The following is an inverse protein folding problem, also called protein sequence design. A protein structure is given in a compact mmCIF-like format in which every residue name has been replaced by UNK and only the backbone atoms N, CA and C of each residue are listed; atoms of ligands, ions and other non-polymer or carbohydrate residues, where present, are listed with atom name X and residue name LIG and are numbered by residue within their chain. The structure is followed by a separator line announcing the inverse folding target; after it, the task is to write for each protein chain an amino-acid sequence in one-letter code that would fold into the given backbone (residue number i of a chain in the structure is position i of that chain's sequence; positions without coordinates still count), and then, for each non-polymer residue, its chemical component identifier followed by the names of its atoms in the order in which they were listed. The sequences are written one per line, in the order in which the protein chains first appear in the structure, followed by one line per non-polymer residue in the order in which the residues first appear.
data_IF_335091216049
#
_entry.id   IF_335091216049
#
_cell.length_a   1.000
_cell.length_b   1.000
_cell.length_c   1.000
_cell.angle_alpha   90.00
_cell.angle_beta   90.00
_cell.angle_gamma   90.00
#
_symmetry.space_group_name_H-M   'P 1'
#
loop_
_entity.id
_entity.type
_entity.pdbx_description
1 polymer ?
#
# COMPACT_ATOMS: atom_id res chain seq x y z
N UNK A 1 -27.32 24.91 -25.68
CA UNK A 1 -27.49 23.86 -24.04
C UNK A 1 -28.46 23.51 -23.57
N UNK A 2 -29.51 23.03 -23.08
CA UNK A 2 -30.68 22.82 -22.62
C UNK A 2 -30.80 23.35 -21.12
N UNK A 3 -31.80 24.05 -21.24
CA UNK A 3 -31.63 24.34 -19.74
C UNK A 3 -31.88 23.20 -18.76
N UNK A 4 -31.63 23.16 -17.82
CA UNK A 4 -31.62 21.98 -16.77
C UNK A 4 -32.64 22.45 -15.47
N UNK A 5 -33.62 23.40 -15.56
CA UNK A 5 -34.31 23.76 -14.56
C UNK A 5 -35.46 23.41 -15.61
N UNK A 6 -35.25 23.64 -16.73
CA UNK A 6 -36.73 23.78 -17.67
C UNK A 6 -36.86 22.05 -17.90
N UNK A 7 -36.33 20.78 -18.07
CA UNK A 7 -35.95 19.88 -17.92
C UNK A 7 -36.92 19.07 -17.11
N UNK A 8 -36.00 19.70 -15.70
CA UNK A 8 -36.48 19.14 -14.31
C UNK A 8 -38.04 19.68 -14.02
N UNK A 9 -38.26 20.56 -14.80
CA UNK A 9 -39.84 21.28 -14.65
C UNK A 9 -40.59 20.16 -15.36
N UNK A 10 -40.58 19.79 -16.80
CA UNK A 10 -41.08 19.07 -17.51
C UNK A 10 -41.54 17.66 -17.18
N UNK A 11 -40.16 16.96 -16.47
CA UNK A 11 -41.01 16.29 -15.63
C UNK A 11 -41.72 16.26 -14.23
N UNK A 12 -41.53 17.02 -14.06
CA UNK A 12 -42.28 17.43 -12.38
C UNK A 12 -44.03 17.39 -13.12
N UNK A 13 -44.01 18.18 -14.29
CA UNK A 13 -45.47 18.70 -15.08
C UNK A 13 -46.03 17.55 -15.62
N UNK A 14 -45.03 16.37 -16.18
CA UNK A 14 -45.84 15.20 -17.00
C UNK A 14 -45.91 14.31 -15.80
N UNK A 15 -45.69 14.24 -14.64
CA UNK A 15 -45.45 13.30 -13.20
C UNK A 15 -47.09 12.84 -13.40
N UNK A 16 -48.14 13.93 -12.87
CA UNK A 16 -49.13 13.33 -12.51
C UNK A 16 -50.47 13.24 -13.87
N UNK A 17 -49.92 13.33 -15.20
CA UNK A 17 -50.57 12.67 -16.35
C UNK A 17 -50.07 11.35 -15.74
N UNK A 18 -49.14 10.88 -16.30
CA UNK A 18 -48.42 9.81 -16.24
C UNK A 18 -48.50 8.96 -14.57
N UNK A 19 -48.86 9.35 -13.80
CA UNK A 19 -50.08 8.94 -12.76
C UNK A 19 -51.08 8.86 -13.45
N UNK A 20 -52.01 9.35 -13.05
CA UNK A 20 -53.10 8.71 -13.66
C UNK A 20 -53.50 8.28 -14.47
N UNK A 21 -52.93 7.99 -15.54
CA UNK A 21 -52.94 6.71 -16.88
C UNK A 21 -52.37 5.66 -16.36
N UNK A 22 -51.22 5.64 -15.46
CA UNK A 22 -51.19 4.57 -14.82
C UNK A 22 -51.73 4.16 -13.39
N UNK A 23 -52.59 4.92 -12.89
CA UNK A 23 -53.64 4.59 -11.77
C UNK A 23 -54.54 3.19 -11.80
N UNK A 24 -54.16 2.11 -10.58
CA UNK A 24 -54.71 0.86 -10.48
C UNK A 24 -55.52 0.82 -9.44
N UNK A 25 -56.43 0.69 -9.56
CA UNK A 25 -57.84 0.78 -8.52
C UNK A 25 -57.38 -0.55 -7.97
N UNK A 26 -56.95 -1.00 -6.53
CA UNK A 26 -57.03 -2.23 -6.26
C UNK A 26 -57.92 -2.56 -4.94
N UNK A 27 -58.06 -3.92 -4.94
CA UNK A 27 -58.75 -4.35 -3.97
C UNK A 27 -58.53 -4.07 -2.39
N UNK A 28 -57.41 -3.86 -2.55
CA UNK A 28 -56.96 -3.90 -0.92
C UNK A 28 -56.94 -2.51 -0.69
N UNK A 29 -55.81 -1.90 -1.95
CA UNK A 29 -55.21 -0.30 -1.86
C UNK A 29 -54.82 -0.06 -3.36
N UNK A 30 -55.11 1.19 -3.63
CA UNK A 30 -54.77 1.74 -4.48
C UNK A 30 -53.64 1.88 -4.89
N UNK A 31 -53.07 1.56 -6.34
CA UNK A 31 -51.16 1.90 -6.74
C UNK A 31 -51.22 2.48 -8.18
N UNK A 32 -49.95 2.77 -8.30
CA UNK A 32 -49.41 3.47 -10.04
C UNK A 32 -48.66 2.28 -10.37
N UNK A 33 -48.90 1.54 -11.43
CA UNK A 33 -48.13 0.69 -12.03
C UNK A 33 -48.50 0.47 -13.79
N UNK A 34 -47.15 0.06 -14.36
CA UNK A 34 -47.51 0.52 -15.81
C UNK A 34 -46.04 0.81 -16.53
N UNK A 35 -45.77 0.40 -17.65
CA UNK A 35 -44.98 0.57 -18.73
C UNK A 35 -44.34 2.25 -18.45
N UNK A 36 -45.06 3.42 -18.80
CA UNK A 36 -45.26 4.51 -19.35
C UNK A 36 -44.62 5.15 -17.83
N UNK A 37 -45.07 4.66 -16.36
CA UNK A 37 -44.85 4.72 -15.25
C UNK A 37 -43.37 4.74 -14.89
N UNK A 38 -43.43 3.09 -15.10
CA UNK A 38 -41.58 2.80 -15.31
C UNK A 38 -40.85 3.50 -16.13
N UNK A 39 -41.17 4.08 -17.45
CA UNK A 39 -40.56 4.78 -18.21
C UNK A 39 -40.31 6.81 -17.54
N UNK A 40 -40.83 6.99 -16.94
CA UNK A 40 -40.86 8.59 -16.51
C UNK A 40 -40.30 8.08 -14.87
N UNK A 41 -40.06 7.44 -14.23
CA UNK A 41 -39.12 6.63 -13.26
C UNK A 41 -37.29 6.83 -13.83
N UNK A 42 -37.74 6.06 -14.62
CA UNK A 42 -35.94 6.23 -15.54
C UNK A 42 -35.47 6.95 -15.99
N UNK A 43 -36.71 7.93 -16.45
CA UNK A 43 -36.01 9.10 -17.33
C UNK A 43 -36.03 10.40 -15.69
N UNK A 44 -36.82 10.50 -14.54
CA UNK A 44 -36.48 10.97 -13.62
C UNK A 44 -34.85 10.79 -12.83
N UNK A 45 -34.92 9.35 -12.77
CA UNK A 45 -33.31 8.54 -12.36
C UNK A 45 -32.13 9.15 -13.17
N UNK A 46 -32.17 9.04 -14.51
CA UNK A 46 -31.16 9.50 -15.15
C UNK A 46 -30.93 11.06 -15.16
N UNK A 47 -31.99 11.76 -15.05
CA UNK A 47 -32.20 13.55 -15.26
C UNK A 47 -31.15 14.02 -13.79
N UNK A 48 -31.23 12.73 -12.16
CA UNK A 48 -30.85 13.04 -11.43
C UNK A 48 -29.28 12.79 -11.17
N UNK A 49 -29.26 11.08 -12.07
CA UNK A 49 -27.98 10.52 -11.93
C UNK A 49 -27.13 11.69 -13.20
N UNK A 50 -27.47 12.43 -13.92
CA UNK A 50 -26.60 13.23 -15.09
C UNK A 50 -26.32 14.47 -14.48
N UNK A 51 -27.09 15.34 -13.55
CA UNK A 51 -27.26 16.35 -13.29
C UNK A 51 -27.00 16.73 -12.29
N UNK A 52 -27.19 16.24 -10.68
CA UNK A 52 -27.32 16.31 -9.61
C UNK A 52 -25.95 15.86 -9.51
N UNK A 53 -25.46 16.60 -8.05
CA UNK A 53 -23.94 16.00 -8.05
C UNK A 53 -23.74 15.20 -6.62
N UNK A 54 -24.71 15.69 -5.54
CA UNK A 54 -24.38 14.92 -4.41
C UNK A 54 -24.88 14.00 -4.83
N UNK A 55 -23.87 12.65 -3.89
CA UNK A 55 -24.05 11.11 -4.34
C UNK A 55 -25.10 10.60 -3.22
N UNK A 56 -25.65 11.24 -1.58
CA UNK A 56 -26.64 10.88 -1.31
C UNK A 56 -28.06 11.34 -1.52
N UNK A 57 -28.31 12.68 -2.11
CA UNK A 57 -29.10 12.75 -2.71
C UNK A 57 -29.79 11.88 -3.61
N UNK A 58 -28.67 11.42 -4.93
CA UNK A 58 -28.72 10.50 -5.76
C UNK A 58 -29.18 9.22 -5.37
N UNK A 59 -28.26 8.51 -4.50
CA UNK A 59 -28.52 7.29 -3.52
C UNK A 59 -30.09 7.19 -2.75
N UNK A 60 -30.85 8.34 -2.64
CA UNK A 60 -31.99 8.29 -1.83
C UNK A 60 -32.94 8.53 -2.63
N UNK A 61 -32.54 9.31 -4.01
CA UNK A 61 -33.40 8.83 -5.19
C UNK A 61 -33.65 7.89 -5.98
N UNK A 62 -32.58 7.32 -5.88
CA UNK A 62 -32.96 5.98 -6.60
C UNK A 62 -33.55 4.74 -5.98
N UNK A 63 -33.27 4.80 -4.00
CA UNK A 63 -33.81 3.98 -3.47
C UNK A 63 -35.42 4.18 -3.38
N UNK A 64 -35.98 5.47 -3.51
CA UNK A 64 -37.33 5.16 -3.37
C UNK A 64 -37.94 5.63 -4.42
N UNK A 65 -37.25 5.41 -6.05
CA UNK A 65 -37.81 5.03 -7.48
C UNK A 65 -37.60 3.85 -7.82
N UNK A 66 -37.07 3.14 -6.95
CA UNK A 66 -37.08 1.32 -7.19
C UNK A 66 -38.10 1.17 -6.77
N UNK A 67 -38.54 1.84 -5.19
CA UNK A 67 -39.54 1.38 -4.69
C UNK A 67 -41.36 1.90 -5.20
N UNK A 68 -41.27 2.77 -5.84
CA UNK A 68 -42.39 3.52 -6.95
C UNK A 68 -43.73 2.86 -7.25
N UNK A 69 -42.35 2.01 -8.30
CA UNK A 69 -43.85 0.94 -8.93
C UNK A 69 -44.32 0.05 -8.21
N UNK A 70 -45.80 -0.07 -8.43
CA UNK A 70 -46.41 -1.03 -7.80
C UNK A 70 -47.04 -0.05 -6.42
N UNK A 71 -46.55 0.66 -5.96
CA UNK A 71 -46.85 1.38 -4.80
C UNK A 71 -48.04 2.76 -4.98
N UNK A 72 -48.30 3.18 -3.53
CA UNK A 72 -49.28 4.06 -3.19
C UNK A 72 -48.91 5.61 -3.98
N UNK A 73 -49.82 6.11 -3.95
CA UNK A 73 -49.34 7.57 -4.38
C UNK A 73 -48.79 8.54 -3.57
N UNK A 74 -48.52 8.02 -2.50
CA UNK A 74 -47.87 8.52 -1.48
C UNK A 74 -46.03 8.30 -2.35
N UNK A 75 -45.79 7.59 -2.79
CA UNK A 75 -44.33 7.10 -3.19
C UNK A 75 -43.91 8.45 -4.44
N UNK A 76 -45.28 8.05 -5.29
CA UNK A 76 -45.43 8.97 -6.37
C UNK A 76 -45.12 10.88 -5.93
N UNK A 77 -45.65 11.20 -4.33
CA UNK A 77 -45.47 12.56 -4.12
C UNK A 77 -44.41 12.43 -3.91
N UNK A 78 -43.35 11.67 -3.06
CA UNK A 78 -42.49 11.62 -2.39
C UNK A 78 -41.50 11.83 -3.48
N UNK A 79 -41.82 11.43 -4.71
CA UNK A 79 -40.54 11.66 -5.95
C UNK A 79 -40.61 12.63 -6.50
N UNK A 80 -41.38 12.88 -6.57
CA UNK A 80 -41.95 14.80 -7.03
C UNK A 80 -41.77 15.60 -6.07
N UNK A 81 -41.82 15.24 -4.96
CA UNK A 81 -40.88 16.37 -3.55
C UNK A 81 -39.75 16.06 -3.22
N UNK A 82 -38.65 15.21 -4.08
CA UNK A 82 -37.45 15.09 -4.80
C UNK A 82 -37.43 15.96 -5.38
N UNK A 83 -37.71 15.74 -6.65
CA UNK A 83 -37.60 16.74 -7.82
C UNK A 83 -38.10 18.13 -7.22
N UNK A 84 -38.95 18.18 -6.69
CA UNK A 84 -39.26 19.39 -6.36
C UNK A 84 -38.11 20.65 -5.31
N UNK A 85 -36.87 19.92 -4.84
CA UNK A 85 -36.17 20.21 -3.74
C UNK A 85 -34.97 20.87 -4.59
N UNK A 86 -35.13 20.33 -5.77
CA UNK A 86 -33.96 20.92 -6.41
C UNK A 86 -33.83 22.08 -7.49
N UNK A 87 -35.24 23.00 -6.94
CA UNK A 87 -35.69 24.60 -7.42
C UNK A 87 -34.67 25.51 -7.98
N UNK A 88 -33.77 25.52 -6.52
CA UNK A 88 -32.81 26.65 -6.54
C UNK A 88 -31.24 26.10 -6.50
N UNK A 89 -31.35 24.52 -6.82
CA UNK A 89 -29.98 23.88 -6.64
C UNK A 89 -29.39 24.27 -8.18
N UNK A 90 -28.06 24.82 -8.22
CA UNK A 90 -27.26 24.92 -8.96
C UNK A 90 -26.53 23.91 -9.89
N UNK A 91 -26.87 23.93 -11.14
CA UNK A 91 -27.05 22.61 -11.81
C UNK A 91 -25.56 23.01 -13.10
N UNK A 92 -25.04 23.80 -12.38
CA UNK A 92 -24.04 24.24 -13.65
C UNK A 92 -22.74 24.24 -12.60
N UNK A 93 -22.43 24.04 -10.97
CA UNK A 93 -21.66 23.80 -10.55
C UNK A 93 -20.98 22.38 -10.80
N UNK A 94 -20.24 22.19 -11.66
CA UNK A 94 -19.42 21.00 -11.62
C UNK A 94 -18.91 21.33 -10.24
N UNK A 95 -18.49 19.83 -9.75
CA UNK A 95 -18.55 19.93 -8.41
C UNK A 95 -16.41 21.02 -8.38
N UNK A 96 -16.70 22.15 -7.79
CA UNK A 96 -15.81 22.93 -7.60
C UNK A 96 -16.02 23.64 -6.01
N UNK A 97 -16.09 22.22 -4.69
CA UNK A 97 -14.84 22.66 -4.19
C UNK A 97 -15.35 21.93 -2.94
N UNK A 98 -14.63 21.08 -2.43
CA UNK A 98 -14.62 19.66 -1.72
C UNK A 98 -14.56 18.31 -2.14
N UNK A 99 -14.37 17.40 -3.50
CA UNK A 99 -13.52 17.01 -3.57
C UNK A 99 -12.45 17.24 -4.27
N UNK A 100 -10.76 16.60 -3.93
CA UNK A 100 -9.94 17.16 -4.92
C UNK A 100 -9.99 15.94 -6.04
N UNK A 101 -9.86 16.88 -7.16
CA UNK A 101 -9.38 16.63 -8.16
C UNK A 101 -8.57 15.36 -8.41
N UNK A 102 -8.90 14.75 -7.64
CA UNK A 102 -8.40 13.05 -8.00
C UNK A 102 -9.61 12.61 -9.44
N UNK A 103 -8.61 12.82 -10.53
CA UNK A 103 -8.80 11.54 -11.78
C UNK A 103 -9.13 10.37 -10.50
N UNK A 104 -9.70 9.16 -11.07
CA UNK A 104 -9.29 7.64 -10.67
C UNK A 104 -8.18 7.30 -11.25
N UNK A 105 -7.49 8.35 -12.27
CA UNK A 105 -6.14 7.77 -12.53
C UNK A 105 -5.36 7.95 -10.97
N UNK A 106 -4.50 6.69 -10.86
CA UNK A 106 -3.61 6.86 -9.36
C UNK A 106 -2.43 8.07 -9.96
N UNK A 107 -2.11 8.56 -8.62
CA UNK A 107 -1.22 9.58 -8.63
C UNK A 107 0.05 9.43 -8.32
N UNK A 108 0.16 8.05 -7.30
CA UNK A 108 1.31 7.84 -6.58
C UNK A 108 1.29 6.10 -6.20
N UNK A 109 2.43 5.66 -5.85
CA UNK A 109 2.36 4.65 -5.25
C UNK A 109 3.34 4.95 -4.00
N UNK A 110 2.76 4.37 -2.92
CA UNK A 110 3.27 4.03 -1.63
C UNK A 110 3.33 2.36 -1.48
N UNK A 111 4.74 2.50 -1.20
CA UNK A 111 5.41 1.18 -0.83
C UNK A 111 5.34 0.62 0.55
N UNK A 112 4.31 -0.24 1.06
CA UNK A 112 4.28 -0.42 2.53
C UNK A 112 4.71 -1.58 2.78
N UNK A 113 6.18 -1.93 3.37
CA UNK A 113 7.59 -2.80 3.76
C UNK A 113 7.63 -2.64 5.05
N UNK A 114 8.42 -3.80 5.66
CA UNK A 114 9.29 -3.78 6.84
C UNK A 114 10.58 -2.99 6.92
N UNK A 115 11.02 -2.45 7.43
CA UNK A 115 12.64 -1.80 6.64
C UNK A 115 13.77 -2.82 6.88
N UNK A 116 13.57 -4.10 7.20
CA UNK A 116 14.66 -5.04 7.29
C UNK A 116 14.28 -5.88 5.23
N UNK A 117 13.02 -5.51 4.42
CA UNK A 117 13.12 -5.96 3.14
C UNK A 117 12.95 -4.53 2.51
N UNK A 118 14.41 -3.62 2.71
CA UNK A 118 14.51 -2.33 2.26
C UNK A 118 15.26 -2.65 0.92
N UNK A 119 15.85 -3.75 0.99
CA UNK A 119 16.54 -4.65 -0.04
C UNK A 119 15.94 -5.14 -1.39
N UNK A 120 14.64 -5.88 -1.36
CA UNK A 120 13.38 -6.18 -2.19
C UNK A 120 12.83 -4.85 -2.30
N UNK A 121 12.77 -3.64 -1.57
CA UNK A 121 12.01 -2.56 -1.73
C UNK A 121 12.89 -1.65 -2.96
N UNK A 122 14.40 -1.85 -2.78
CA UNK A 122 14.95 -1.20 -3.83
C UNK A 122 14.98 -1.76 -5.38
N UNK A 123 15.11 -3.03 -5.28
CA UNK A 123 14.46 -4.00 -6.35
C UNK A 123 13.40 -3.52 -7.57
N UNK A 124 12.29 -3.64 -6.21
CA UNK A 124 10.83 -3.12 -6.81
C UNK A 124 10.97 -2.01 -7.40
N UNK A 125 11.02 -1.18 -6.49
CA UNK A 125 11.15 0.51 -7.07
C UNK A 125 12.34 0.24 -8.11
N UNK A 126 13.58 -0.31 -8.45
CA UNK A 126 14.18 -0.08 -9.91
C UNK A 126 13.16 -0.99 -10.97
N UNK A 127 12.63 -1.39 -10.27
CA UNK A 127 11.57 -2.49 -11.54
C UNK A 127 10.70 -1.62 -12.26
N UNK A 128 9.90 -1.02 -11.14
CA UNK A 128 9.06 0.23 -11.75
C UNK A 128 9.24 1.04 -12.22
N UNK A 129 9.78 1.41 -11.83
CA UNK A 129 11.60 2.74 -12.79
C UNK A 129 11.27 2.27 -14.47
N UNK A 130 11.42 1.15 -14.66
CA UNK A 130 12.23 0.29 -15.51
C UNK A 130 10.89 0.38 -16.26
N UNK A 131 9.47 -0.30 -15.97
CA UNK A 131 8.61 -0.07 -16.19
C UNK A 131 8.04 1.25 -16.87
N UNK A 132 8.49 2.41 -16.32
CA UNK A 132 7.95 3.84 -16.73
C UNK A 132 7.78 4.55 -16.19
N UNK A 133 7.65 4.25 -14.47
CA UNK A 133 7.04 5.64 -13.59
C UNK A 133 8.42 6.41 -13.07
N UNK A 134 7.75 7.31 -13.01
CA UNK A 134 9.38 8.31 -12.99
C UNK A 134 9.95 8.40 -11.73
N UNK A 135 11.12 8.68 -11.69
CA UNK A 135 11.96 8.34 -10.63
C UNK A 135 11.92 9.75 -9.66
N UNK A 136 10.83 9.61 -8.72
CA UNK A 136 10.80 11.13 -8.22
C UNK A 136 9.65 10.57 -6.94
N UNK A 137 9.83 10.78 -5.66
CA UNK A 137 9.22 10.62 -4.65
C UNK A 137 7.91 11.25 -4.51
N UNK A 138 7.49 12.13 -5.26
CA UNK A 138 6.26 12.56 -5.95
C UNK A 138 5.29 11.42 -7.17
N UNK A 139 5.91 10.39 -7.57
CA UNK A 139 5.47 9.25 -8.26
C UNK A 139 5.56 8.05 -7.21
N UNK A 140 6.40 7.87 -6.48
CA UNK A 140 6.56 6.62 -5.45
C UNK A 140 7.19 6.64 -4.37
N UNK A 141 6.45 6.52 -3.36
CA UNK A 141 7.14 6.68 -1.91
C UNK A 141 6.83 5.70 -0.79
N UNK A 142 8.17 5.25 -0.16
CA UNK A 142 8.27 5.04 1.32
C UNK A 142 9.07 5.08 2.74
N UNK A 143 9.23 4.82 3.42
CA UNK A 143 9.92 5.08 4.24
C UNK A 143 11.60 4.80 4.58
N UNK A 144 11.70 4.40 4.11
CA UNK A 144 13.22 3.70 4.16
C UNK A 144 14.12 3.94 3.24
N UNK A 145 13.44 4.06 1.95
CA UNK A 145 14.37 4.29 0.95
C UNK A 145 14.72 5.83 0.31
N UNK A 146 16.54 6.01 0.34
CA UNK A 146 16.97 7.41 0.36
C UNK A 146 16.10 7.87 -0.91
N UNK A 147 15.76 9.16 -1.29
CA UNK A 147 15.20 9.76 -2.22
C UNK A 147 13.94 9.48 -2.78
N UNK A 148 13.27 8.52 -2.24
CA UNK A 148 11.66 8.14 -2.45
C UNK A 148 11.37 8.26 -0.84
N UNK A 149 12.08 8.82 0.46
CA UNK A 149 11.76 8.99 1.51
C UNK A 149 10.92 10.17 2.26
N UNK A 150 10.28 9.55 3.44
CA UNK A 150 9.72 10.55 3.90
C UNK A 150 10.19 12.07 4.15
N UNK A 151 9.90 13.16 3.82
CA UNK A 151 11.06 14.23 4.91
C UNK A 151 10.95 14.56 6.03
N UNK A 152 12.07 14.93 6.24
CA UNK A 152 13.23 14.89 7.57
C UNK A 152 11.64 15.60 8.46
N UNK A 153 11.66 15.41 9.82
CA UNK A 153 10.64 15.83 10.86
C UNK A 153 9.37 15.52 10.78
N UNK A 154 9.14 15.09 10.13
CA UNK A 154 7.20 14.79 9.31
C UNK A 154 7.05 13.77 10.26
N UNK A 155 5.99 12.78 11.28
CA UNK A 155 5.35 11.81 11.48
C UNK A 155 5.20 11.04 10.14
N UNK A 156 5.74 9.87 10.31
CA UNK A 156 5.37 9.20 9.18
C UNK A 156 3.85 8.42 9.00
N UNK A 157 2.84 8.54 10.11
CA UNK A 157 1.38 8.61 9.79
C UNK A 157 0.84 9.98 9.65
N UNK A 158 1.35 10.72 10.16
CA UNK A 158 0.76 11.87 9.55
C UNK A 158 1.01 12.62 8.12
N UNK A 159 2.08 12.38 7.56
CA UNK A 159 2.87 12.52 6.30
C UNK A 159 1.63 11.18 5.21
N UNK A 160 1.67 10.04 5.61
CA UNK A 160 0.64 8.90 5.11
C UNK A 160 -0.71 9.51 4.71
N UNK A 161 -0.78 9.78 6.38
CA UNK A 161 -2.65 10.00 6.28
C UNK A 161 -2.77 11.41 5.18
N UNK A 162 -1.94 12.62 5.60
CA UNK A 162 -2.01 13.39 4.56
C UNK A 162 -2.08 12.91 2.69
N UNK A 163 -1.43 12.33 2.68
CA UNK A 163 -1.19 11.76 1.38
C UNK A 163 -1.86 10.89 0.87
N UNK A 164 -2.44 10.17 1.53
CA UNK A 164 -3.85 8.85 1.59
C UNK A 164 -4.85 9.59 1.03
N UNK A 165 -5.05 11.02 1.90
CA UNK A 165 -6.12 12.37 1.66
C UNK A 165 -6.52 13.25 0.42
N UNK A 166 -5.28 13.59 0.15
CA UNK A 166 -4.84 14.48 -0.51
C UNK A 166 -4.57 13.87 -2.09
N UNK A 167 -4.00 12.98 -1.85
CA UNK A 167 -3.66 12.16 -2.97
C UNK A 167 -4.13 10.98 -3.77
N UNK A 168 -4.60 10.75 -5.21
CA UNK A 168 -4.97 9.03 -5.08
C UNK A 168 -3.53 7.94 -5.18
N UNK A 169 -3.78 7.39 -4.08
CA UNK A 169 -2.80 6.33 -4.21
C UNK A 169 -2.77 4.83 -4.01
N UNK A 170 -2.24 3.69 -5.30
CA UNK A 170 -1.82 2.80 -5.52
C UNK A 170 -0.99 2.01 -4.14
N UNK A 171 -1.67 1.24 -3.04
CA UNK A 171 -0.70 0.55 -2.02
C UNK A 171 -0.18 -0.25 -2.68
N UNK A 172 1.47 -0.25 -2.33
CA UNK A 172 1.64 -1.75 -2.98
C UNK A 172 2.38 -2.55 -1.73
N UNK A 173 2.10 -3.57 -0.82
CA UNK A 173 2.43 -4.64 0.44
C UNK A 173 3.20 -5.45 0.33
N UNK A 174 4.44 -5.07 0.41
CA UNK A 174 5.21 -6.17 0.31
C UNK A 174 5.53 -6.76 1.72
N UNK A 175 5.10 -8.05 1.46
CA UNK A 175 4.69 -9.03 2.77
C UNK A 175 5.84 -10.22 2.73
N UNK A 176 5.76 -10.21 3.62
CA UNK A 176 6.94 -11.27 4.82
C UNK A 176 6.89 -11.47 6.06
N UNK A 177 7.66 -12.30 6.29
CA UNK A 177 7.72 -12.46 7.89
C UNK A 177 7.79 -11.31 9.07
N UNK A 178 8.77 -10.76 7.94
CA UNK A 178 9.47 -9.33 8.71
C UNK A 178 8.53 -8.11 8.96
N UNK A 179 7.31 -7.98 7.59
CA UNK A 179 6.07 -7.27 7.53
C UNK A 179 4.67 -7.61 9.05
N UNK A 180 5.07 -8.84 9.04
CA UNK A 180 4.30 -9.87 10.45
C UNK A 180 4.60 -9.20 11.79
N UNK A 181 5.57 -9.13 11.56
CA UNK A 181 6.60 -8.90 13.12
C UNK A 181 6.46 -7.44 13.54
N UNK A 182 6.12 -6.24 12.34
CA UNK A 182 6.56 -5.06 12.71
C UNK A 182 5.13 -5.10 12.80
N UNK A 183 4.78 -4.39 14.18
CA UNK A 183 3.74 -3.57 14.73
C UNK A 183 3.02 -1.99 13.76
N UNK A 184 4.33 -1.56 13.64
CA UNK A 184 3.79 -0.39 12.98
C UNK A 184 3.53 -0.42 10.79
N UNK A 185 4.28 -1.67 10.31
CA UNK A 185 4.01 -2.22 9.31
C UNK A 185 2.15 -2.37 9.52
N UNK A 186 1.52 -3.55 10.47
CA UNK A 186 0.65 -4.11 10.73
C UNK A 186 -0.49 -2.84 10.65
N UNK A 187 -0.30 -1.77 11.82
CA UNK A 187 -1.17 -0.85 11.58
C UNK A 187 -1.33 0.04 10.55
N UNK A 188 -0.07 0.19 9.79
CA UNK A 188 -0.35 0.81 8.51
C UNK A 188 -1.10 0.10 7.52
N UNK A 189 -0.71 -0.88 7.17
CA UNK A 189 -1.91 -2.03 6.01
C UNK A 189 -3.56 -1.81 6.93
N UNK A 190 -3.63 -1.30 7.97
CA UNK A 190 -4.89 -1.45 8.34
C UNK A 190 -5.18 -0.15 7.86
N UNK A 191 -4.46 1.24 8.23
CA UNK A 191 -5.21 2.28 8.22
C UNK A 191 -4.81 2.52 6.52
N UNK A 192 -4.07 2.45 5.36
CA UNK A 192 -3.72 2.13 4.20
C UNK A 192 -5.14 1.18 3.67
N UNK A 193 -5.42 -0.40 3.84
CA UNK A 193 -6.63 -0.69 3.41
C UNK A 193 -7.50 -0.24 3.83
N UNK A 194 -7.95 0.64 4.91
CA UNK A 194 -10.06 1.51 4.91
C UNK A 194 -9.37 2.37 3.64
N UNK A 195 -8.82 3.41 3.73
CA UNK A 195 -8.16 4.41 2.33
C UNK A 195 -8.11 4.27 0.92
N UNK A 196 -7.06 3.47 1.30
CA UNK A 196 -6.99 3.11 -0.58
C UNK A 196 -8.14 2.62 -1.62
N UNK A 197 -7.71 3.24 -2.11
CA UNK A 197 -9.07 2.84 -3.68
C UNK A 197 -8.65 1.88 -4.18
N UNK A 198 -7.00 1.57 -4.66
CA UNK A 198 -6.39 0.32 -5.45
C UNK A 198 -5.29 -0.07 -4.28
N UNK A 199 -4.98 -1.73 -4.28
CA UNK A 199 -3.84 -2.15 -3.70
C UNK A 199 -3.52 -3.31 -4.04
N UNK A 200 -2.25 -3.04 -3.98
CA UNK A 200 -1.62 -5.10 -4.75
C UNK A 200 -0.81 -5.27 -3.67
N UNK A 201 -0.78 -6.82 -3.59
CA UNK A 201 0.44 -7.84 -2.63
C UNK A 201 1.58 -8.25 -3.40
N UNK A 202 2.54 -7.97 -2.57
CA UNK A 202 4.37 -8.95 -3.29
C UNK A 202 4.65 -9.59 -2.44
N UNK A 203 5.05 -10.92 -2.57
CA UNK A 203 5.26 -11.38 -1.75
C UNK A 203 6.70 -11.68 -1.64
N UNK A 204 7.21 -11.71 -0.74
CA UNK A 204 9.33 -12.11 -0.99
C UNK A 204 9.28 -13.60 -0.89
N UNK A 205 10.25 -13.82 -2.30
CA UNK A 205 10.00 -15.38 -2.33
C UNK A 205 10.21 -16.24 -1.37
N UNK A 206 10.53 -16.25 -0.41
CA UNK A 206 10.11 -17.03 0.81
C UNK A 206 9.12 -17.17 2.00
N UNK A 207 8.07 -15.99 1.28
CA UNK A 207 6.86 -15.66 2.32
C UNK A 207 5.91 -16.85 1.56
N UNK A 208 5.20 -17.42 2.39
CA UNK A 208 4.07 -18.39 1.69
C UNK A 208 2.64 -17.68 2.20
N UNK A 209 1.92 -17.93 0.94
CA UNK A 209 0.68 -17.35 0.73
C UNK A 209 -0.26 -17.85 1.91
N UNK A 210 -0.15 -18.91 2.35
CA UNK A 210 -0.93 -19.66 3.63
C UNK A 210 -0.43 -19.03 4.88
N UNK A 211 0.32 -17.74 4.77
CA UNK A 211 0.92 -16.90 6.03
C UNK A 211 0.33 -15.47 6.23
N UNK A 212 -0.40 -15.38 4.67
CA UNK A 212 -1.18 -14.11 4.62
C UNK A 212 -2.17 -13.54 5.60
N UNK A 213 -2.80 -13.11 6.61
CA UNK A 213 -3.48 -13.22 7.82
C UNK A 213 -4.25 -11.57 8.13
N UNK A 214 -4.97 -11.38 8.34
CA UNK A 214 -5.48 -9.48 8.70
C UNK A 214 -6.03 -9.16 7.93
N UNK A 215 -6.39 -8.06 7.64
CA UNK A 215 -7.18 -6.70 6.63
C UNK A 215 -6.61 -7.23 5.40
N UNK A 216 -5.70 -7.77 4.67
CA UNK A 216 -5.53 -8.47 3.27
C UNK A 216 -6.29 -9.36 2.96
N UNK A 217 -7.16 -9.37 2.22
CA UNK A 217 -8.16 -10.08 0.93
C UNK A 217 -6.66 -11.20 0.66
N UNK A 218 -6.64 -12.38 0.87
CA UNK A 218 -5.54 -13.56 0.29
C UNK A 218 -6.13 -13.86 -0.91
N UNK A 219 -7.45 -14.06 -1.45
CA UNK A 219 -8.02 -14.29 -2.71
C UNK A 219 -7.39 -12.56 -3.62
N UNK A 220 -7.50 -12.07 -3.69
CA UNK A 220 -7.41 -10.93 -4.58
C UNK A 220 -5.84 -10.92 -5.07
N UNK A 221 -5.32 -11.29 -6.54
CA UNK A 221 -3.91 -11.31 -7.45
C UNK A 221 -3.17 -10.85 -6.49
N UNK A 222 -2.27 -11.96 -5.84
CA UNK A 222 -0.63 -11.47 -5.76
C UNK A 222 0.10 -12.03 -6.25
N UNK A 223 1.79 -11.65 -6.29
CA UNK A 223 2.25 -12.51 -6.47
C UNK A 223 3.75 -12.53 -5.94
N UNK A 224 4.56 -13.56 -5.71
CA UNK A 224 5.92 -13.84 -5.86
C UNK A 224 6.65 -12.88 -6.25
N UNK A 225 7.80 -11.96 -5.77
CA UNK A 225 8.93 -11.63 -6.44
C UNK A 225 9.67 -12.19 -7.20
N UNK A 226 9.66 -13.82 -7.29
CA UNK A 226 10.19 -14.66 -7.81
C UNK A 226 9.49 -15.05 -9.09
N UNK A 227 8.28 -14.77 -8.84
CA UNK A 227 7.66 -15.39 -10.32
C UNK A 227 7.48 -14.82 -11.61
N UNK A 228 8.22 -15.67 -12.66
CA UNK A 228 8.24 -14.55 -13.50
C UNK A 228 6.91 -14.38 -14.35
N UNK A 229 5.73 -14.95 -13.95
CA UNK A 229 4.29 -14.97 -15.12
C UNK A 229 3.99 -14.01 -14.23
N UNK A 230 3.62 -14.14 -12.96
CA UNK A 230 3.20 -12.94 -11.96
C UNK A 230 4.08 -11.74 -12.28
N UNK A 231 4.74 -11.39 -12.58
CA UNK A 231 5.47 -10.02 -12.51
C UNK A 231 4.82 -9.39 -14.15
N UNK A 232 4.98 -10.82 -15.42
CA UNK A 232 4.32 -9.93 -16.35
C UNK A 232 3.15 -9.56 -16.05
N UNK A 233 2.51 -9.79 -15.54
CA UNK A 233 0.75 -9.70 -15.11
C UNK A 233 1.03 -8.28 -14.38
N UNK A 234 1.64 -8.38 -13.34
CA UNK A 234 2.15 -7.27 -12.73
C UNK A 234 2.28 -6.15 -13.29
N UNK A 235 3.08 -6.08 -14.51
CA UNK A 235 3.40 -5.01 -15.20
C UNK A 235 2.61 -4.50 -16.33
N UNK A 236 1.12 -5.39 -16.78
CA UNK A 236 0.42 -5.50 -17.37
C UNK A 236 -0.41 -4.79 -16.51
N UNK A 237 -0.54 -4.70 -15.84
CA UNK A 237 -1.57 -4.06 -14.21
C UNK A 237 -1.14 -3.02 -14.27
N UNK A 238 0.05 -2.44 -14.39
CA UNK A 238 0.76 -1.27 -13.33
C UNK A 238 0.76 -0.28 -14.38
N UNK A 239 1.01 -0.99 -15.83
CA UNK A 239 0.64 0.70 -17.12
C UNK A 239 -0.83 0.77 -17.37
N UNK A 240 -1.62 -0.48 -16.95
CA UNK A 240 -3.05 0.08 -16.86
C UNK A 240 -3.52 1.12 -16.54
N UNK A 241 -3.41 0.53 -15.51
CA UNK A 241 -3.61 1.67 -14.02
C UNK A 241 -3.37 2.85 -13.55
N UNK A 242 -1.83 3.06 -14.17
CA UNK A 242 -1.33 4.29 -14.37
C UNK A 242 -1.09 4.85 -16.08
N UNK A 243 -1.79 4.68 -16.70
CA UNK A 243 -1.87 4.55 -17.80
C UNK A 243 -0.43 5.22 -18.43
N UNK A 244 0.43 4.52 -18.67
CA UNK A 244 1.73 4.41 -18.70
C UNK A 244 1.71 4.23 -20.03
N UNK A 245 2.44 4.73 -21.15
CA UNK A 245 2.95 4.37 -22.44
C UNK A 245 4.11 2.93 -22.55
N UNK A 246 3.34 2.10 -23.28
CA UNK A 246 3.95 0.62 -23.20
C UNK A 246 5.57 0.96 -23.79
N UNK A 247 6.27 -0.50 -22.69
CA UNK A 247 7.64 -0.31 -22.94
C UNK A 247 8.02 -1.44 -24.07
N UNK A 248 8.69 -1.96 -24.76
CA UNK A 248 9.13 -2.24 -25.92
C UNK A 248 9.27 -3.76 -25.27
N UNK A 249 8.82 -5.35 -25.44
CA UNK A 249 8.78 -6.43 -25.18
C UNK A 249 10.23 -6.76 -24.64
N UNK A 250 11.32 -6.36 -26.08
CA UNK A 250 12.57 -6.93 -25.79
C UNK A 250 13.05 -5.84 -24.51
N UNK A 251 12.65 -5.04 -24.25
CA UNK A 251 13.60 -3.57 -23.69
C UNK A 251 12.73 -4.69 -21.71
N UNK A 252 11.52 -4.80 -22.17
CA UNK A 252 11.11 -5.52 -20.60
C UNK A 252 11.85 -6.75 -19.97
N UNK A 253 11.74 -7.94 -21.34
CA UNK A 253 12.42 -9.03 -20.94
C UNK A 253 14.06 -8.67 -20.09
N UNK A 254 15.17 -8.04 -20.46
CA UNK A 254 16.06 -7.42 -20.10
C UNK A 254 15.75 -7.46 -18.64
N UNK A 255 14.74 -6.33 -18.21
CA UNK A 255 14.84 -5.76 -17.10
C UNK A 255 14.02 -6.80 -15.95
N UNK A 256 13.06 -7.69 -16.54
CA UNK A 256 13.10 -8.87 -15.38
C UNK A 256 13.74 -9.65 -15.37
N UNK A 257 14.38 -9.85 -16.19
CA UNK A 257 15.88 -11.11 -15.46
C UNK A 257 16.99 -10.46 -14.88
N UNK A 258 17.04 -9.15 -15.27
CA UNK A 258 18.06 -8.49 -14.03
C UNK A 258 17.20 -8.19 -12.43
N UNK A 259 15.81 -8.07 -12.99
CA UNK A 259 15.23 -8.13 -11.44
C UNK A 259 14.91 -9.47 -10.81
N UNK A 260 14.64 -10.58 -11.21
CA UNK A 260 14.64 -11.42 -11.39
C UNK A 260 15.82 -12.27 -10.47
N UNK A 261 16.68 -12.08 -11.26
CA UNK A 261 18.32 -12.41 -10.31
C UNK A 261 18.97 -12.03 -9.76
N UNK A 262 18.50 -10.47 -9.22
CA UNK A 262 18.92 -9.88 -8.33
C UNK A 262 18.09 -10.50 -6.31
N UNK A 263 16.60 -10.68 -7.03
CA UNK A 263 15.70 -11.54 -5.85
C UNK A 263 15.82 -12.81 -6.00
N UNK A 264 16.46 -13.25 -6.47
CA UNK A 264 16.62 -14.55 -6.26
C UNK A 264 17.61 -14.68 -4.85
N UNK A 265 18.94 -13.66 -5.26
CA UNK A 265 20.13 -13.56 -4.85
C UNK A 265 19.60 -13.36 -3.97
N UNK A 266 18.75 -12.59 -3.05
CA UNK A 266 18.45 -12.23 -1.91
C UNK A 266 17.75 -12.78 -0.87
N UNK A 267 16.94 -13.81 -1.83
CA UNK A 267 16.02 -14.98 -1.41
C UNK A 267 16.95 -16.12 -1.01
N UNK A 268 18.00 -16.39 -1.82
CA UNK A 268 18.72 -17.23 -1.64
C UNK A 268 19.69 -17.07 -0.35
N UNK A 269 20.26 -16.13 0.13
CA UNK A 269 20.70 -15.12 1.19
C UNK A 269 19.61 -15.20 2.50
N UNK A 270 18.48 -14.63 2.42
CA UNK A 270 17.61 -15.20 3.57
C UNK A 270 17.03 -16.31 3.90
N UNK A 271 17.26 -17.58 3.31
CA UNK A 271 16.94 -18.95 3.40
C UNK A 271 18.23 -19.37 4.25
N UNK A 272 19.62 -19.21 3.38
CA UNK A 272 20.67 -19.57 4.10
C UNK A 272 20.70 -18.99 5.66
N UNK A 273 20.29 -17.94 5.99
CA UNK A 273 20.28 -17.43 7.22
C UNK A 273 18.88 -17.76 7.69
N UNK A 274 18.02 -18.61 7.50
CA UNK A 274 16.51 -18.86 8.29
C UNK A 274 15.85 -17.95 8.56
N UNK A 275 16.08 -16.78 7.91
CA UNK A 275 15.62 -14.94 8.02
C UNK A 275 16.28 -14.53 9.64
N UNK A 276 16.93 -14.90 10.01
CA UNK A 276 17.93 -14.60 10.94
C UNK A 276 18.49 -13.29 10.60
N UNK A 277 18.40 -12.35 11.34
CA UNK A 277 18.83 -11.10 10.98
C UNK A 277 20.27 -10.47 12.34
N UNK A 278 21.08 -9.87 12.38
CA UNK A 278 22.30 -9.35 13.05
C UNK A 278 22.38 -7.74 12.29
N UNK A 279 22.46 -6.86 13.18
CA UNK A 279 22.05 -5.03 13.18
C UNK A 279 22.74 -4.74 14.10
N UNK A 280 24.11 -4.09 13.64
CA UNK A 280 24.70 -3.16 15.02
C UNK A 280 24.10 -2.01 14.75
N UNK A 281 23.74 -1.63 16.34
CA UNK A 281 22.71 -0.85 17.39
C UNK A 281 23.78 0.63 17.60
N UNK A 282 25.00 0.43 18.03
CA UNK A 282 25.77 1.16 18.78
C UNK A 282 27.05 0.59 18.60
N UNK A 283 27.71 1.53 18.62
CA UNK A 283 29.40 1.57 18.87
C UNK A 283 30.12 2.07 20.31
N UNK A 284 30.61 2.02 21.04
CA UNK A 284 30.97 2.74 21.73
C UNK A 284 32.73 2.24 22.06
N UNK A 285 33.38 3.74 21.94
CA UNK A 285 35.22 3.62 22.76
C UNK A 285 34.90 2.95 24.23
N UNK A 286 35.72 1.86 24.69
CA UNK A 286 35.62 1.49 25.78
C UNK A 286 37.26 1.65 26.02
N UNK A 287 37.55 2.43 26.95
CA UNK A 287 39.77 2.83 27.05
C UNK A 287 40.11 2.86 26.16
N UNK A 288 41.49 2.48 25.72
CA UNK A 288 42.12 2.76 24.89
C UNK A 288 41.92 1.68 23.79
N UNK A 289 42.04 0.66 24.11
CA UNK A 289 41.81 -0.81 22.67
C UNK A 289 40.71 -1.51 23.05
N UNK A 290 39.27 -0.70 23.58
CA UNK A 290 38.24 -1.48 23.61
C UNK A 290 37.03 -1.06 23.02
N UNK A 291 36.11 -1.74 22.22
CA UNK A 291 35.25 -1.78 21.15
C UNK A 291 34.02 -2.18 21.79
N UNK A 292 33.01 -1.60 22.26
CA UNK A 292 31.76 -2.03 22.45
C UNK A 292 30.94 -2.32 21.87
N UNK A 293 30.31 -3.02 21.21
CA UNK A 293 29.20 -3.19 20.26
C UNK A 293 27.61 -4.15 20.99
N UNK A 294 26.73 -2.99 20.69
CA UNK A 294 25.59 -3.37 20.76
C UNK A 294 24.88 -4.12 19.39
N UNK A 295 24.71 -5.46 19.60
CA UNK A 295 24.57 -6.17 18.23
C UNK A 295 22.91 -6.29 18.69
N UNK A 296 21.49 -6.29 17.76
CA UNK A 296 20.36 -6.67 17.83
C UNK A 296 20.42 -8.01 17.11
N UNK A 297 19.93 -8.61 18.10
CA UNK A 297 19.55 -10.24 17.21
C UNK A 297 17.92 -10.70 17.37
N UNK A 298 17.69 -11.26 16.06
CA UNK A 298 16.32 -11.13 15.36
C UNK A 298 16.16 -12.16 14.41
N UNK A 299 15.53 -13.50 15.65
CA UNK A 299 15.09 -14.67 15.11
C UNK A 299 13.69 -14.67 14.76
N UNK A 300 13.09 -14.96 13.39
CA UNK A 300 11.65 -14.37 13.28
C UNK A 300 11.19 -15.84 13.10
N UNK A 301 11.63 -17.23 13.56
CA UNK A 301 11.53 -18.27 13.20
C UNK A 301 10.60 -19.01 14.48
N UNK A 302 10.82 -19.91 14.21
CA UNK A 302 9.60 -21.01 15.55
C UNK A 302 10.81 -21.67 16.51
N UNK A 303 12.19 -21.80 15.92
CA UNK A 303 13.22 -22.60 15.91
C UNK A 303 14.80 -21.97 16.54
N UNK A 304 15.30 -22.51 17.77
CA UNK A 304 15.98 -21.73 18.49
C UNK A 304 17.13 -21.26 17.12
N UNK A 305 17.82 -20.51 17.44
CA UNK A 305 19.31 -20.46 16.51
C UNK A 305 20.83 -20.87 17.16
N UNK A 306 21.43 -21.00 17.07
CA UNK A 306 22.44 -21.50 17.07
C UNK A 306 23.81 -21.07 15.70
N UNK A 307 24.64 -20.32 16.43
CA UNK A 307 25.86 -19.32 15.23
C UNK A 307 27.18 -20.13 15.32
N UNK A 308 27.15 -20.29 14.06
CA UNK A 308 28.44 -21.42 14.11
C UNK A 308 29.62 -19.97 13.73
N UNK A 309 29.90 -18.97 13.64
CA UNK A 309 30.11 -17.94 13.51
C UNK A 309 29.32 -16.79 13.47
N UNK A 310 30.13 -15.18 13.42
CA UNK A 310 29.71 -14.46 12.79
C UNK A 310 30.89 -13.32 12.96
N UNK A 311 30.70 -12.85 11.82
CA UNK A 311 31.52 -11.71 11.09
C UNK A 311 31.02 -10.27 10.56
N UNK A 312 31.93 -9.00 11.53
CA UNK A 312 31.91 -7.69 11.56
C UNK A 312 32.99 -7.06 10.86
N UNK A 313 31.99 -6.39 9.70
CA UNK A 313 33.22 -5.37 8.86
C UNK A 313 32.81 -3.89 9.51
N UNK A 314 33.26 -3.08 10.19
CA UNK A 314 33.03 -1.89 10.53
C UNK A 314 33.92 -0.96 9.47
N UNK A 315 33.66 0.05 8.90
CA UNK A 315 34.04 1.07 8.24
C UNK A 315 33.94 2.54 8.50
N UNK A 316 35.08 3.25 8.80
CA UNK A 316 34.68 4.40 9.15
C UNK A 316 34.86 5.80 7.90
N UNK A 317 34.77 6.98 8.30
CA UNK A 317 34.43 8.02 7.67
C UNK A 317 35.15 7.97 6.61
N UNK A 318 36.82 7.61 7.10
CA UNK A 318 37.56 8.03 6.08
C UNK A 318 37.98 6.52 5.00
N UNK A 319 37.61 5.39 5.08
CA UNK A 319 37.21 4.81 4.75
C UNK A 319 37.93 3.06 4.95
N UNK A 320 38.59 3.33 5.89
CA UNK A 320 39.17 2.26 7.39
C UNK A 320 38.38 1.43 7.40
N UNK A 321 38.59 0.37 7.44
CA UNK A 321 37.91 -1.01 7.84
C UNK A 321 38.75 -1.62 9.26
N UNK A 322 37.75 -2.34 10.08
CA UNK A 322 38.01 -3.06 11.35
C UNK A 322 37.05 -4.25 11.10
N UNK A 323 37.84 -5.55 11.02
CA UNK A 323 37.17 -7.03 11.09
C UNK A 323 37.47 -7.42 12.48
N UNK A 324 36.12 -8.31 13.14
CA UNK A 324 35.35 -8.74 13.84
C UNK A 324 35.35 -9.71 13.75
N UNK A 325 35.87 -11.60 14.05
CA UNK A 325 35.43 -12.63 13.99
C UNK A 325 35.13 -12.97 15.05
N UNK A 326 33.94 -13.63 15.07
CA UNK A 326 33.33 -14.47 16.63
C UNK A 326 33.28 -16.46 15.94
N UNK A 327 34.05 -16.80 16.26
CA UNK A 327 34.31 -18.04 16.19
C UNK A 327 34.43 -19.09 17.41
N UNK A 328 34.75 -18.84 18.63
CA UNK A 328 34.72 -19.30 19.53
C UNK A 328 33.55 -19.92 20.25
N UNK A 329 33.05 -20.96 21.01
CA UNK A 329 31.74 -21.70 21.51
C UNK A 329 31.37 -20.87 22.56
N UNK A 330 31.90 -19.95 23.38
CA UNK A 330 32.32 -19.15 24.53
C UNK A 330 30.98 -18.34 24.43
N UNK A 331 31.43 -17.42 23.86
CA UNK A 331 30.78 -15.88 23.44
C UNK A 331 29.59 -15.95 22.10
N UNK A 332 29.85 -17.73 21.51
CA UNK A 332 28.28 -17.48 20.58
C UNK A 332 27.14 -18.60 21.43
N UNK A 333 27.20 -19.24 22.65
CA UNK A 333 26.98 -19.80 23.75
C UNK A 333 25.46 -18.68 24.08
N UNK A 334 26.41 -17.49 24.27
CA UNK A 334 25.76 -16.41 25.15
C UNK A 334 24.69 -15.84 24.22
N UNK A 335 25.12 -15.82 22.58
CA UNK A 335 23.98 -15.61 21.64
C UNK A 335 22.99 -16.67 21.05
N UNK A 336 22.87 -17.71 21.77
CA UNK A 336 21.57 -18.37 21.44
C UNK A 336 20.48 -17.30 21.42
N UNK A 337 19.69 -17.97 20.30
CA UNK A 337 18.51 -17.14 19.53
C UNK A 337 17.31 -17.70 19.91
N UNK A 338 16.50 -17.56 20.71
CA UNK A 338 15.31 -18.21 20.75
C UNK A 338 14.28 -18.18 19.87
N UNK A 339 13.19 -18.83 19.67
CA UNK A 339 12.31 -18.84 19.08
C UNK A 339 11.57 -17.56 18.91
N UNK A 340 11.73 -16.69 17.94
CA UNK A 340 10.68 -15.04 18.01
C UNK A 340 11.35 -14.07 18.49
N UNK A 341 12.44 -14.45 18.87
CA UNK A 341 13.43 -13.47 20.18
C UNK A 341 13.69 -12.28 19.10
N UNK A 342 13.48 -11.28 19.67
CA UNK A 342 14.37 -9.96 19.52
C UNK A 342 15.35 -9.18 20.70
N UNK A 343 16.57 -9.28 20.62
CA UNK A 343 17.45 -9.22 21.66
C UNK A 343 18.95 -8.99 21.68
N UNK A 344 19.38 -7.52 22.17
CA UNK A 344 20.19 -6.78 22.18
C UNK A 344 21.49 -7.46 23.08
N UNK A 345 22.63 -7.63 22.35
CA UNK A 345 23.84 -8.07 23.34
C UNK A 345 24.59 -7.17 22.95
N UNK A 346 25.46 -6.54 24.07
CA UNK A 346 26.52 -6.23 24.48
C UNK A 346 27.72 -6.59 24.19
N UNK A 347 28.79 -6.51 23.80
CA UNK A 347 29.85 -7.26 23.76
C UNK A 347 31.05 -5.66 23.79
N UNK A 348 32.38 -6.39 24.28
CA UNK A 348 33.58 -5.73 24.34
C UNK A 348 34.35 -6.30 23.51
N UNK A 349 34.96 -6.05 21.97
CA UNK A 349 36.21 -6.79 21.66
C UNK A 349 37.40 -5.56 21.44
N UNK A 350 38.64 -6.44 21.63
CA UNK A 350 39.52 -5.69 21.65
C UNK A 350 40.23 -5.24 20.16
N UNK A 351 40.74 -4.61 19.78
CA UNK A 351 41.15 -3.72 18.96
C UNK A 351 42.37 -3.16 18.70
N UNK A 352 43.14 -3.42 17.38
CA UNK A 352 44.53 -2.83 17.10
C UNK A 352 44.73 -1.45 16.89
N UNK A 353 45.21 -1.04 18.12
CA UNK A 353 45.14 0.57 18.31
C UNK A 353 45.99 1.37 17.39
N UNK A 354 47.07 0.15 16.67
CA UNK A 354 47.88 0.74 15.77
C UNK A 354 47.16 0.78 13.76
N UNK A 355 46.39 0.32 14.09
CA UNK A 355 45.39 0.80 12.71
C UNK A 355 45.24 1.84 12.33
N UNK A 356 44.86 2.57 11.15
CA UNK A 356 44.52 3.55 11.18
C UNK A 356 42.85 4.01 11.61
N UNK A 357 42.22 3.01 11.75
CA UNK A 357 40.67 2.86 11.63
C UNK A 357 39.91 4.30 12.99
N UNK A 358 39.39 5.22 12.79
CA UNK A 358 38.91 5.45 14.21
C UNK A 358 37.24 5.34 14.86
N UNK A 359 37.61 5.05 15.88
CA UNK A 359 36.09 4.27 16.42
C UNK A 359 35.25 5.11 16.33
N UNK A 360 35.59 6.64 16.32
CA UNK A 360 34.57 7.93 17.02
C UNK A 360 34.20 8.36 15.44
N UNK A 361 34.40 7.51 14.28
CA UNK A 361 33.61 7.71 13.00
C UNK A 361 33.14 6.84 12.30
N UNK A 362 32.57 5.50 13.15
CA UNK A 362 32.38 4.64 12.71
C UNK A 362 30.60 5.47 11.99
N UNK A 363 30.20 4.88 10.97
CA UNK A 363 29.11 5.14 10.09
C UNK A 363 28.17 3.52 10.11
N UNK A 364 27.73 3.69 11.22
CA UNK A 364 26.64 2.52 11.26
C UNK A 364 25.73 1.48 10.04
N UNK A 365 25.43 2.96 8.63
CA UNK A 365 25.40 2.38 7.82
C UNK A 365 26.20 1.20 6.61
N UNK A 366 27.78 1.80 7.19
CA UNK A 366 28.01 0.94 6.12
C UNK A 366 28.88 -0.46 7.19
N UNK A 367 28.26 -0.82 7.84
CA UNK A 367 28.90 -2.13 8.91
C UNK A 367 27.82 -3.09 8.01
N UNK A 368 29.22 -3.99 7.80
CA UNK A 368 28.86 -5.78 7.17
C UNK A 368 28.53 -6.73 8.13
N UNK A 369 27.50 -7.05 8.98
CA UNK A 369 27.80 -8.42 9.23
C UNK A 369 27.41 -9.69 8.63
N UNK A 370 28.26 -10.79 8.69
CA UNK A 370 28.15 -12.27 8.07
C UNK A 370 27.88 -13.29 8.76
N UNK A 371 26.76 -13.96 8.87
CA UNK A 371 26.95 -15.45 9.48
C UNK A 371 26.56 -16.51 9.34
N UNK A 372 26.82 -17.72 9.92
CA UNK A 372 26.37 -19.21 9.48
C UNK A 372 25.86 -19.48 10.87
N UNK A 373 25.01 -20.52 10.94
CA UNK A 373 24.03 -20.91 11.49
C UNK A 373 24.33 -22.21 11.78
N UNK A 374 23.72 -23.08 12.31
CA UNK A 374 24.10 -24.78 12.70
C UNK A 374 22.87 -25.35 12.00
#
# INVERSE_FOLDING_TARGET
MKDLHQQRLDLISEGPDVAEKCFVSGEYYDYISGPDYVSWIQRCKMFVNENVHDKSFKNDFALAANKAHGDGFERFEYLIGMLQSLKDYDFSLSNTNQEANHSNKIEKIFISHASRDVKYVKELVDLLNDIGIKKSSKSIFCSSLPGYDIPHGKSIYEFLKNELKNNNIMVLFVLSDNYYQSAPCLNEMGAAWITSKEYTTVLTPNFDFKQIVGAIDPTKISFKMNDPVGLDKFRDSIIQTLELEVTDYKIWQGDKEKYLSAVSALADLEASTRNVSIELEKVKSCGKNGLELSLRFINVTTQPIEFQYIEIELTDEDGEKLEIIIEEDEPLNEMLLMSKENKVITKIFNFDTSSKFRVRRIVNKNTKIKFAIV
#
